data_IF_115282938925
#
_entry.id   IF_115282938925
#
_cell.length_a   1.000
_cell.length_b   1.000
_cell.length_c   1.000
_cell.angle_alpha   90.00
_cell.angle_beta   90.00
_cell.angle_gamma   90.00
#
_symmetry.space_group_name_H-M   'P 1'
#
loop_
_entity.id
_entity.type
_entity.pdbx_description
1 polymer ?
#
# COMPACT_ATOMS: atom_id res chain seq x y z
N UNK A 1 -2.18 11.80 0.03
CA UNK A 1 -3.67 10.88 -0.60
C UNK A 1 -3.37 10.15 1.24
N UNK A 2 -4.84 9.67 1.41
CA UNK A 2 -5.13 8.68 2.47
C UNK A 2 -5.17 7.72 2.28
N UNK A 3 -3.96 6.69 2.98
CA UNK A 3 -3.66 5.76 2.81
C UNK A 3 -4.62 4.36 3.64
N UNK A 4 -5.39 5.09 4.81
CA UNK A 4 -6.11 4.29 5.15
C UNK A 4 -7.53 4.10 4.44
N UNK A 5 -8.01 4.98 3.63
CA UNK A 5 -9.22 4.38 2.68
C UNK A 5 -8.86 3.55 1.55
N UNK A 6 -7.66 3.70 0.79
CA UNK A 6 -6.95 2.83 -0.33
C UNK A 6 -7.24 1.55 0.01
N UNK A 7 -8.42 1.03 -1.25
CA UNK A 7 -8.55 -0.66 -1.29
C UNK A 7 -7.57 -1.57 -1.58
N UNK A 8 -7.14 -2.84 -1.37
CA UNK A 8 -5.92 -3.55 -1.31
C UNK A 8 -5.85 -3.55 -2.18
N UNK A 9 -6.71 -3.30 -3.40
CA UNK A 9 -6.44 -3.91 -5.09
C UNK A 9 -5.73 -2.60 -5.52
N UNK A 10 -5.81 -1.27 -4.83
CA UNK A 10 -4.83 -0.27 -4.88
C UNK A 10 -3.80 -0.06 -4.24
N UNK A 11 -3.55 -0.78 -3.53
CA UNK A 11 -2.33 -0.81 -2.76
C UNK A 11 -1.67 -1.90 -3.75
N UNK A 12 -2.16 -2.80 -3.94
CA UNK A 12 -1.38 -3.86 -5.04
C UNK A 12 -1.14 -3.09 -6.35
N UNK A 13 -2.34 -2.00 -6.88
CA UNK A 13 -1.63 -2.07 -8.16
C UNK A 13 -0.67 -0.32 -8.48
N UNK A 14 -0.25 0.02 -7.17
CA UNK A 14 0.80 1.08 -6.33
C UNK A 14 2.11 0.09 -7.32
N UNK A 15 1.96 -1.35 -5.87
CA UNK A 15 3.35 -2.09 -5.92
C UNK A 15 3.70 -2.55 -7.22
N UNK A 16 3.03 -2.81 -7.99
CA UNK A 16 3.16 -3.85 -9.40
C UNK A 16 3.23 -2.50 -10.37
N UNK A 17 2.97 -1.12 -10.33
CA UNK A 17 3.32 0.06 -11.17
C UNK A 17 4.58 -0.08 -11.20
N UNK A 18 5.27 -0.22 -12.78
CA UNK A 18 6.80 0.14 -12.48
C UNK A 18 7.57 1.04 -12.24
N UNK A 19 6.94 2.06 -12.92
CA UNK A 19 7.60 3.39 -12.77
C UNK A 19 7.17 4.26 -11.80
N UNK A 20 6.28 3.36 -10.23
CA UNK A 20 5.83 4.66 -9.19
C UNK A 20 7.45 4.57 -8.16
N UNK A 21 7.40 5.30 -7.72
CA UNK A 21 8.50 6.20 -6.95
C UNK A 21 8.34 5.37 -5.80
N UNK A 22 9.48 4.71 -5.09
CA UNK A 22 10.12 4.16 -4.35
C UNK A 22 9.07 4.16 -2.69
N UNK A 23 8.97 5.90 -3.08
CA UNK A 23 8.00 6.27 -1.83
C UNK A 23 6.80 5.54 -1.20
N UNK A 24 6.07 5.73 -2.76
CA UNK A 24 4.64 5.59 -2.71
C UNK A 24 4.81 3.94 -2.48
N UNK A 25 5.68 3.22 -3.33
CA UNK A 25 5.57 1.50 -3.04
C UNK A 25 5.92 1.56 -1.43
N UNK A 26 6.54 2.30 -1.18
CA UNK A 26 6.90 1.63 0.39
C UNK A 26 5.66 2.20 1.20
N UNK A 27 5.03 3.19 1.28
CA UNK A 27 4.08 3.49 1.84
C UNK A 27 2.81 2.48 1.93
N UNK A 28 2.42 1.85 0.74
CA UNK A 28 1.90 0.59 -0.07
C UNK A 28 1.72 -0.56 1.11
N UNK A 29 3.10 -0.54 1.34
CA UNK A 29 3.35 -1.96 1.83
C UNK A 29 3.51 -1.74 3.48
N UNK A 30 3.56 -0.84 4.08
CA UNK A 30 3.41 -0.06 5.35
C UNK A 30 2.38 -0.71 5.45
N UNK A 31 0.91 0.49 4.64
CA UNK A 31 -0.32 0.15 5.00
C UNK A 31 -0.91 -1.31 4.97
N UNK A 32 -0.08 -1.95 3.82
CA UNK A 32 -0.58 -3.47 3.63
C UNK A 32 0.13 -4.47 5.34
N UNK A 33 0.72 -3.83 5.59
CA UNK A 33 1.78 -4.72 7.00
C UNK A 33 0.89 -4.46 8.21
N UNK A 34 0.41 -3.07 8.16
CA UNK A 34 -0.14 -2.14 9.38
C UNK A 34 -1.59 -3.12 9.34
N UNK A 35 -2.37 -3.52 8.26
CA UNK A 35 -3.82 -4.14 8.15
C UNK A 35 -3.72 -5.53 8.87
N UNK A 36 -2.76 -6.42 8.21
CA UNK A 36 -2.37 -7.63 8.64
C UNK A 36 -2.21 -7.78 9.96
N UNK A 37 -1.00 -6.94 10.67
CA UNK A 37 -1.20 -6.68 12.31
C UNK A 37 -2.52 -6.50 12.89
N UNK A 38 -3.40 -5.66 12.79
CA UNK A 38 -4.45 -5.63 12.99
C UNK A 38 -5.45 -6.66 13.20
N UNK A 39 -5.17 -7.60 12.27
CA UNK A 39 -5.96 -9.03 12.06
C UNK A 39 -5.27 -9.94 12.61
N UNK A 40 -4.28 -10.07 13.11
CA UNK A 40 -3.79 -10.89 14.20
C UNK A 40 -3.54 -10.85 15.57
#
# INVERSE_FOLDING_TARGET
MDWSKATLKQLVIILRYEDCPACYKQMARNEIKRRLEEIA
#
